data_IF_426066136921
#
_entry.id   IF_426066136921
#
_cell.length_a   1.000
_cell.length_b   1.000
_cell.length_c   1.000
_cell.angle_alpha   90.00
_cell.angle_beta   90.00
_cell.angle_gamma   90.00
#
_symmetry.space_group_name_H-M   'P 1'
#
loop_
_entity.id
_entity.type
_entity.pdbx_description
1 polymer ?
#
# COMPACT_ATOMS: atom_id res chain seq x y z
N UNK A 1 58.27 -16.32 29.90
CA UNK A 1 57.31 -15.81 30.85
C UNK A 1 56.06 -15.71 30.10
N UNK A 2 55.09 -16.63 30.34
CA UNK A 2 53.50 -16.15 29.77
C UNK A 2 52.91 -15.79 30.60
N UNK A 3 52.66 -14.61 30.38
CA UNK A 3 51.63 -13.68 30.55
C UNK A 3 49.93 -14.31 30.78
N UNK A 4 49.54 -15.23 32.00
CA UNK A 4 48.24 -15.34 31.93
C UNK A 4 47.02 -14.33 32.36
N UNK A 5 46.86 -13.69 31.14
CA UNK A 5 45.44 -12.71 31.45
C UNK A 5 44.54 -13.14 32.64
N UNK A 6 44.50 -12.12 33.77
CA UNK A 6 43.73 -12.21 34.66
C UNK A 6 42.26 -12.46 34.32
N UNK A 7 41.41 -13.10 34.28
CA UNK A 7 39.97 -13.00 34.61
C UNK A 7 39.23 -11.56 34.89
N UNK A 8 38.57 -11.23 33.95
CA UNK A 8 37.73 -9.76 34.04
C UNK A 8 36.80 -10.04 35.56
N UNK A 9 37.46 -9.36 36.36
CA UNK A 9 37.19 -9.04 37.74
C UNK A 9 35.34 -8.59 37.93
N UNK A 10 34.71 -9.78 39.02
CA UNK A 10 33.14 -9.87 38.73
C UNK A 10 32.31 -8.10 38.92
N UNK A 11 33.54 -6.88 39.90
CA UNK A 11 32.85 -6.27 39.83
C UNK A 11 32.35 -4.82 38.79
N UNK A 12 33.25 -5.44 37.37
CA UNK A 12 32.86 -4.93 36.15
C UNK A 12 31.84 -5.61 35.50
N UNK A 13 31.53 -6.75 35.82
CA UNK A 13 29.58 -7.40 35.12
C UNK A 13 29.04 -7.06 36.11
N UNK A 14 29.18 -6.71 37.30
CA UNK A 14 27.88 -6.14 38.33
C UNK A 14 27.44 -4.41 37.77
N UNK A 15 28.46 -3.68 37.50
CA UNK A 15 28.06 -2.21 37.39
C UNK A 15 27.89 -2.66 35.76
N UNK A 16 28.13 -3.59 35.13
CA UNK A 16 28.09 -3.14 33.74
C UNK A 16 25.96 -3.78 33.36
N UNK A 17 25.66 -4.58 33.96
CA UNK A 17 24.26 -4.99 34.70
C UNK A 17 23.53 -3.87 35.08
N UNK A 18 24.17 -3.21 36.35
CA UNK A 18 23.28 -2.17 36.67
C UNK A 18 23.06 -0.84 35.95
N UNK A 19 24.21 -0.64 34.92
CA UNK A 19 23.98 0.30 33.79
C UNK A 19 22.77 -0.19 32.39
N UNK A 20 23.20 -1.47 32.65
CA UNK A 20 22.00 -1.99 31.32
C UNK A 20 20.63 -2.00 31.87
N UNK A 21 20.33 -2.70 33.05
CA UNK A 21 19.50 -2.47 33.81
C UNK A 21 18.40 -1.28 33.76
N UNK A 22 19.66 -0.21 34.43
CA UNK A 22 19.21 0.87 33.92
C UNK A 22 18.85 1.44 32.55
N UNK A 23 18.95 0.91 31.49
CA UNK A 23 18.99 0.97 30.10
C UNK A 23 17.48 0.29 29.66
N UNK A 24 17.51 -0.99 30.28
CA UNK A 24 16.44 -1.11 29.83
C UNK A 24 15.27 -1.80 30.72
N UNK A 25 14.80 -1.03 31.31
CA UNK A 25 13.73 -1.11 32.42
C UNK A 25 12.58 -1.50 31.81
N UNK A 26 12.12 -2.03 30.94
CA UNK A 26 11.16 -2.62 31.04
C UNK A 26 11.50 -3.91 29.98
N UNK A 27 12.67 -4.27 30.31
CA UNK A 27 12.94 -5.76 29.38
C UNK A 27 12.90 -6.54 31.11
N UNK A 28 12.68 -7.38 31.13
CA UNK A 28 12.86 -8.85 31.67
C UNK A 28 14.24 -9.23 32.23
N UNK A 29 14.55 -8.98 33.24
CA UNK A 29 16.17 -9.11 34.20
C UNK A 29 16.57 -10.78 33.61
N UNK A 30 16.31 -11.74 33.14
CA UNK A 30 16.56 -12.71 32.17
C UNK A 30 17.03 -12.53 30.83
N UNK A 31 16.25 -11.35 30.60
CA UNK A 31 16.63 -10.92 29.27
C UNK A 31 17.52 -10.12 29.10
N UNK A 32 18.08 -9.06 30.09
CA UNK A 32 18.76 -8.18 30.11
C UNK A 32 20.36 -8.85 29.84
N UNK A 33 20.61 -10.14 30.71
CA UNK A 33 21.52 -10.58 30.73
C UNK A 33 21.37 -11.38 29.57
N UNK A 34 20.95 -11.74 28.41
CA UNK A 34 21.33 -12.43 27.40
C UNK A 34 21.29 -11.17 26.45
N UNK A 35 21.09 -9.92 26.39
CA UNK A 35 21.49 -8.78 25.75
C UNK A 35 22.92 -8.46 26.12
N UNK A 36 23.58 -8.33 27.29
CA UNK A 36 24.66 -8.39 27.75
C UNK A 36 25.56 -9.34 26.99
N UNK A 37 25.48 -10.86 27.21
CA UNK A 37 26.25 -11.24 26.59
C UNK A 37 25.86 -11.25 24.84
N UNK A 38 24.78 -10.83 24.18
CA UNK A 38 24.87 -10.67 23.24
C UNK A 38 26.01 -9.72 22.16
N UNK A 39 25.63 -8.49 23.08
CA UNK A 39 26.61 -6.93 22.59
C UNK A 39 28.44 -7.83 22.65
N UNK A 40 28.50 -8.74 23.61
CA UNK A 40 30.05 -9.31 23.49
C UNK A 40 30.40 -10.34 22.36
N UNK A 41 29.44 -11.17 21.30
CA UNK A 41 29.53 -11.75 20.57
C UNK A 41 30.15 -10.87 19.44
N UNK A 42 30.93 -11.83 18.86
CA UNK A 42 32.04 -11.54 17.55
C UNK A 42 31.09 -11.29 16.39
N UNK A 43 31.11 -10.05 15.66
CA UNK A 43 30.26 -9.61 14.61
C UNK A 43 28.74 -8.42 14.87
N UNK A 44 28.59 -8.73 16.44
CA UNK A 44 27.48 -8.27 16.86
C UNK A 44 27.70 -6.79 16.94
N UNK A 45 27.12 -5.93 16.14
CA UNK A 45 26.68 -3.98 16.36
C UNK A 45 25.97 -3.89 17.34
N UNK A 46 25.62 -3.00 18.37
CA UNK A 46 24.80 -2.21 19.40
C UNK A 46 25.00 -0.99 19.03
N UNK A 47 23.26 -0.61 18.78
CA UNK A 47 23.10 0.46 18.23
C UNK A 47 22.60 1.70 19.44
N UNK A 48 22.78 3.10 19.16
CA UNK A 48 22.38 3.86 20.53
C UNK A 48 20.81 3.56 21.24
N UNK A 49 20.28 2.98 20.22
CA UNK A 49 19.23 2.70 20.46
C UNK A 49 18.68 1.36 21.24
N UNK A 50 19.96 1.04 21.21
CA UNK A 50 20.08 -0.70 22.50
C UNK A 50 19.41 -1.73 20.97
N UNK A 51 19.05 -1.24 20.43
CA UNK A 51 19.60 -2.29 19.23
C UNK A 51 20.37 -3.10 18.91
N UNK A 52 20.55 -4.37 18.88
CA UNK A 52 21.86 -5.27 18.31
C UNK A 52 21.27 -5.86 16.95
N UNK A 53 22.63 -5.92 16.37
CA UNK A 53 22.15 -6.63 14.96
C UNK A 53 23.52 -7.80 14.35
N UNK A 54 23.59 -8.61 13.81
CA UNK A 54 24.78 -9.12 13.45
C UNK A 54 23.95 -9.90 11.39
N UNK A 55 25.03 -9.20 10.75
CA UNK A 55 25.14 -8.98 9.56
C UNK A 55 25.29 -10.94 8.99
N UNK A 56 24.48 -11.96 8.93
CA UNK A 56 24.40 -13.38 8.48
C UNK A 56 25.35 -13.57 7.30
N UNK A 57 24.31 -12.54 6.56
CA UNK A 57 25.04 -12.64 4.47
C UNK A 57 24.48 -11.21 4.38
N UNK A 58 25.51 -10.21 3.78
CA UNK A 58 25.41 -9.09 2.90
C UNK A 58 24.72 -9.46 1.22
N UNK A 59 23.60 -8.46 1.48
CA UNK A 59 23.33 -8.40 0.27
C UNK A 59 24.33 -7.55 -1.26
N UNK A 60 24.20 -7.90 -2.54
CA UNK A 60 25.25 -7.35 -3.43
C UNK A 60 25.67 -5.66 -3.21
N UNK A 61 26.88 -5.02 -3.44
CA UNK A 61 27.11 -4.05 -3.28
C UNK A 61 26.31 -2.95 -4.00
N UNK A 62 25.73 -2.46 -3.59
CA UNK A 62 24.61 -1.28 -4.32
C UNK A 62 23.10 -2.06 -4.29
N UNK A 63 23.02 -2.78 -3.46
CA UNK A 63 21.68 -3.27 -3.22
C UNK A 63 20.97 -2.24 -2.64
N UNK A 64 19.30 -2.05 -3.08
CA UNK A 64 18.51 -1.04 -2.38
C UNK A 64 18.51 -0.75 -1.18
N UNK A 65 18.27 0.38 -0.87
CA UNK A 65 18.29 0.46 0.92
C UNK A 65 16.42 0.84 1.25
N UNK A 66 15.94 0.42 2.05
CA UNK A 66 14.71 0.81 2.25
C UNK A 66 14.83 2.66 3.26
N UNK A 67 13.27 3.28 2.69
CA UNK A 67 13.38 4.07 3.48
C UNK A 67 12.40 3.81 4.18
N UNK A 68 11.85 4.77 5.56
CA UNK A 68 10.77 4.77 6.56
C UNK A 68 9.29 4.27 5.65
N UNK A 69 8.85 4.83 4.38
CA UNK A 69 7.94 4.62 3.55
C UNK A 69 8.15 3.14 2.38
N UNK A 70 8.91 2.48 2.15
CA UNK A 70 9.43 2.17 0.97
C UNK A 70 9.01 0.31 1.68
N UNK A 71 7.70 -0.26 1.01
CA UNK A 71 7.62 -1.52 1.00
C UNK A 71 8.65 -2.46 0.31
N UNK A 72 8.64 -3.17 1.71
CA UNK A 72 9.54 -4.14 1.71
C UNK A 72 9.54 -5.67 1.79
N UNK A 73 9.28 -6.58 0.66
CA UNK A 73 9.30 -8.20 1.12
C UNK A 73 10.32 -8.76 1.81
N UNK A 74 10.21 -9.29 2.41
CA UNK A 74 10.59 -10.02 3.70
C UNK A 74 10.71 -11.50 4.26
N UNK A 75 11.31 -11.93 4.61
CA UNK A 75 11.08 -13.05 4.99
C UNK A 75 11.57 -13.34 6.85
N UNK A 76 11.37 -14.03 7.74
CA UNK A 76 11.44 -13.60 8.80
C UNK A 76 11.33 -15.16 10.06
N UNK A 77 11.95 -15.24 10.26
CA UNK A 77 11.79 -16.14 11.62
C UNK A 77 11.96 -15.35 13.31
N UNK A 78 11.25 -15.30 13.77
CA UNK A 78 10.83 -14.49 15.22
C UNK A 78 10.84 -15.65 16.86
N UNK A 79 11.60 -15.05 17.45
CA UNK A 79 12.08 -16.44 18.53
C UNK A 79 12.10 -15.62 19.36
N UNK A 80 11.68 -16.01 20.90
CA UNK A 80 11.65 -15.50 22.46
C UNK A 80 13.59 -15.90 22.80
N UNK A 81 14.14 -15.30 23.62
CA UNK A 81 15.40 -15.61 24.52
C UNK A 81 15.53 -17.03 24.76
N UNK A 82 14.32 -17.79 24.75
CA UNK A 82 14.68 -18.94 25.34
C UNK A 82 14.58 -20.40 24.28
N UNK A 83 14.20 -19.70 23.01
CA UNK A 83 14.24 -20.53 21.63
C UNK A 83 12.81 -20.52 21.10
N UNK A 84 11.74 -20.34 21.59
CA UNK A 84 10.47 -20.22 21.83
C UNK A 84 10.30 -19.66 20.34
N UNK A 85 9.91 -20.25 19.59
CA UNK A 85 9.22 -19.69 18.52
C UNK A 85 7.97 -18.97 18.39
N UNK A 86 7.84 -17.50 17.91
CA UNK A 86 6.31 -17.13 18.36
C UNK A 86 5.57 -16.47 16.87
N UNK A 87 6.49 -16.42 15.38
CA UNK A 87 6.25 -16.04 14.43
C UNK A 87 6.78 -16.27 13.49
N UNK A 88 6.12 -16.89 12.07
CA UNK A 88 7.63 -17.06 10.66
C UNK A 88 6.75 -16.94 9.92
N UNK A 89 7.78 -16.50 8.61
CA UNK A 89 7.03 -16.79 7.35
C UNK A 89 7.38 -17.58 6.52
N UNK A 90 8.15 -18.49 7.45
CA UNK A 90 9.13 -20.00 6.82
C UNK A 90 7.77 -21.17 6.89
N UNK A 91 7.19 -20.95 8.00
CA UNK A 91 6.00 -22.13 8.62
C UNK A 91 4.65 -22.28 7.83
N UNK A 92 4.35 -20.47 7.16
CA UNK A 92 3.55 -19.77 6.90
C UNK A 92 3.73 -20.06 5.38
N UNK A 93 5.38 -20.86 4.82
CA UNK A 93 5.66 -20.58 3.37
C UNK A 93 5.93 -19.75 2.56
N UNK A 94 5.43 -18.32 3.15
CA UNK A 94 5.31 -16.70 1.82
C UNK A 94 5.49 -15.91 2.76
N UNK A 95 6.61 -15.06 2.09
CA UNK A 95 6.92 -13.80 2.57
C UNK A 95 5.95 -12.75 2.79
N UNK A 96 6.16 -11.87 3.76
CA UNK A 96 5.36 -10.90 3.84
C UNK A 96 6.05 -9.42 3.15
N UNK A 97 4.92 -8.46 2.73
CA UNK A 97 5.26 -7.31 2.69
C UNK A 97 4.86 -6.27 3.73
N UNK A 98 6.08 -5.60 4.06
CA UNK A 98 5.63 -4.57 5.16
C UNK A 98 6.33 -3.11 4.85
N UNK A 99 6.39 -2.35 5.23
CA UNK A 99 7.24 -0.69 5.65
C UNK A 99 7.40 -0.42 7.13
N UNK A 100 8.66 -0.03 6.96
CA UNK A 100 9.28 0.02 8.44
C UNK A 100 8.66 0.80 8.92
N UNK A 101 7.78 1.86 8.72
CA UNK A 101 7.15 3.11 8.98
C UNK A 101 5.84 2.04 10.28
N UNK A 102 6.02 0.87 9.54
CA UNK A 102 4.06 0.13 10.07
C UNK A 102 4.53 -1.17 11.03
N UNK A 103 5.88 -1.55 11.72
CA UNK A 103 6.11 -1.93 12.19
C UNK A 103 6.90 -1.65 13.55
N UNK A 104 7.03 -2.44 14.17
CA UNK A 104 7.86 -2.24 15.77
C UNK A 104 9.41 -1.02 15.65
N UNK A 105 9.56 -0.06 16.51
CA UNK A 105 11.00 0.59 16.56
C UNK A 105 11.73 -0.37 15.79
N UNK A 106 12.41 -1.76 16.55
CA UNK A 106 13.82 -2.03 16.04
C UNK A 106 13.77 -2.70 15.04
N UNK A 107 12.41 -3.22 14.42
CA UNK A 107 12.52 -3.44 13.41
C UNK A 107 12.18 -2.06 11.96
N UNK A 108 11.64 -0.86 11.94
CA UNK A 108 12.09 0.14 12.20
C UNK A 108 13.29 0.34 11.26
N UNK A 109 14.10 0.73 12.76
CA UNK A 109 15.65 0.83 12.56
C UNK A 109 16.64 -0.28 11.79
N UNK A 110 16.31 -1.46 12.32
CA UNK A 110 16.93 -2.56 11.48
C UNK A 110 16.64 -2.21 9.85
N UNK A 111 15.35 -2.51 8.89
CA UNK A 111 15.06 -2.39 7.97
C UNK A 111 15.81 -0.79 7.09
N UNK A 112 16.04 0.02 7.66
CA UNK A 112 16.17 1.26 6.98
C UNK A 112 18.11 1.00 6.93
N UNK A 113 18.40 0.43 7.71
CA UNK A 113 19.91 -0.15 7.85
C UNK A 113 20.40 -1.10 6.95
N UNK A 114 19.74 -1.86 6.37
CA UNK A 114 19.79 -3.20 5.45
C UNK A 114 19.62 -2.41 4.46
N UNK A 115 20.41 -3.91 3.27
CA UNK A 115 20.13 -3.54 1.93
C UNK A 115 19.34 -4.53 1.09
N UNK A 116 18.96 -4.60 -0.07
CA UNK A 116 18.04 -5.77 -0.61
C UNK A 116 19.53 -6.71 -0.72
N UNK A 117 18.78 -8.30 -0.31
CA UNK A 117 19.50 -9.73 -0.61
C UNK A 117 20.38 -9.37 1.05
N UNK A 118 20.20 -8.74 2.12
CA UNK A 118 20.93 -8.56 3.43
C UNK A 118 19.94 -9.79 4.16
N UNK A 119 20.50 -10.94 5.29
CA UNK A 119 20.04 -11.70 6.12
C UNK A 119 20.54 -11.35 7.47
N UNK A 120 20.25 -10.76 8.05
CA UNK A 120 20.67 -9.86 9.60
C UNK A 120 19.61 -11.09 10.71
N UNK A 121 20.75 -11.43 11.52
CA UNK A 121 20.29 -11.35 13.02
C UNK A 121 19.91 -10.44 13.80
N UNK A 122 18.77 -10.26 14.21
CA UNK A 122 18.39 -8.52 15.05
C UNK A 122 17.93 -9.25 16.21
N UNK A 123 18.12 -8.08 17.90
CA UNK A 123 18.12 -8.80 18.66
C UNK A 123 17.59 -7.79 19.24
N UNK A 124 15.90 -7.16 19.55
CA UNK A 124 15.26 -6.07 19.69
C UNK A 124 14.80 -6.11 21.31
N UNK A 125 15.36 -5.20 22.07
CA UNK A 125 14.51 -5.11 23.28
C UNK A 125 13.61 -4.62 23.67
N UNK A 126 13.22 -4.96 24.80
CA UNK A 126 11.44 -4.88 24.80
C UNK A 126 10.97 -3.57 24.60
N UNK A 127 11.83 -2.50 24.99
CA UNK A 127 11.40 -0.88 24.75
C UNK A 127 11.07 -0.76 23.08
N UNK A 128 12.02 -1.70 22.60
CA UNK A 128 12.25 -1.31 20.46
C UNK A 128 11.26 -2.82 19.85
N UNK A 129 10.54 -3.18 20.83
CA UNK A 129 9.17 -4.42 20.56
C UNK A 129 8.17 -3.93 21.23
N UNK A 130 7.18 -4.60 22.11
CA UNK A 130 6.26 -4.46 22.60
C UNK A 130 5.90 -4.32 24.02
N UNK A 131 7.33 -3.62 24.69
CA UNK A 131 7.45 -3.09 26.01
C UNK A 131 6.53 -4.04 27.00
N UNK A 132 6.62 -3.37 27.96
CA UNK A 132 6.24 -4.44 29.67
C UNK A 132 4.79 -4.75 28.95
N UNK A 133 3.84 -4.33 28.21
CA UNK A 133 2.84 -5.42 27.74
C UNK A 133 2.29 -6.33 27.48
N UNK A 134 3.55 -6.62 26.05
CA UNK A 134 3.47 -7.42 25.36
C UNK A 134 2.55 -7.92 24.41
N UNK A 135 2.23 -8.62 23.43
CA UNK A 135 1.61 -8.87 22.79
C UNK A 135 1.06 -10.10 22.37
N UNK A 136 0.06 -10.35 22.21
CA UNK A 136 -0.17 -12.45 21.68
C UNK A 136 0.59 -13.19 22.19
N UNK A 137 1.03 -13.85 21.86
CA UNK A 137 2.06 -14.77 22.45
C UNK A 137 3.15 -14.72 22.72
N UNK A 138 3.89 -13.50 22.94
CA UNK A 138 4.86 -12.48 22.91
C UNK A 138 4.62 -12.07 24.52
N UNK A 139 5.58 -12.44 26.17
CA UNK A 139 4.76 -11.94 27.10
C UNK A 139 5.67 -10.45 27.05
N UNK A 140 5.21 -9.74 28.54
CA UNK A 140 5.47 -8.10 28.55
C UNK A 140 6.91 -8.47 28.86
N UNK A 141 8.47 -7.45 28.21
CA UNK A 141 8.80 -6.94 28.47
C UNK A 141 10.00 -8.16 28.04
N UNK A 142 10.00 -9.01 26.84
CA UNK A 142 10.37 -9.70 26.59
C UNK A 142 11.36 -9.13 25.17
N UNK A 143 12.76 -9.79 25.09
CA UNK A 143 13.36 -9.42 24.22
C UNK A 143 13.09 -10.32 22.85
N UNK A 144 13.28 -10.11 21.59
CA UNK A 144 12.78 -10.69 20.58
C UNK A 144 14.08 -10.89 20.15
N UNK A 145 14.14 -12.13 19.62
CA UNK A 145 15.73 -12.42 18.38
C UNK A 145 14.74 -12.29 16.77
N UNK A 146 15.32 -11.97 15.95
CA UNK A 146 14.73 -12.33 14.76
C UNK A 146 16.10 -12.87 13.26
N UNK A 147 15.49 -13.66 12.86
CA UNK A 147 16.69 -13.76 11.26
C UNK A 147 15.65 -13.35 10.48
N UNK A 148 15.64 -11.77 9.70
CA UNK A 148 15.46 -10.95 9.15
C UNK A 148 16.08 -11.40 7.84
N UNK A 149 15.53 -11.82 6.82
CA UNK A 149 15.83 -11.63 4.78
C UNK A 149 15.45 -10.56 4.54
N UNK A 150 15.94 -9.37 3.87
CA UNK A 150 15.64 -8.56 3.05
C UNK A 150 15.46 -9.00 1.95
N UNK A 151 14.11 -9.70 1.06
CA UNK A 151 14.08 -10.50 -0.30
C UNK A 151 14.14 -9.11 -1.56
N UNK A 152 13.39 -7.72 -1.00
CA UNK A 152 13.19 -6.97 -2.17
C UNK A 152 12.61 -5.74 -2.06
N UNK A 153 13.84 -4.56 -2.04
CA UNK A 153 13.02 -3.02 -1.94
C UNK A 153 12.01 -2.27 -2.41
N UNK A 154 10.77 -2.84 -2.59
CA UNK A 154 10.35 -2.03 -3.56
C UNK A 154 10.35 -0.63 -4.16
N UNK A 155 10.95 -0.49 -5.02
CA UNK A 155 10.75 1.04 -6.58
C UNK A 155 9.53 1.72 -5.74
N UNK A 156 9.46 2.85 -5.15
CA UNK A 156 8.09 3.53 -5.25
C UNK A 156 8.04 4.15 -6.48
N UNK A 157 7.39 3.77 -7.49
CA UNK A 157 6.54 3.39 -8.94
C UNK A 157 7.71 3.28 -9.77
N UNK A 158 7.61 1.88 -10.26
CA UNK A 158 7.66 1.35 -11.64
C UNK A 158 8.01 -0.23 -11.91
N UNK A 159 7.07 -0.95 -12.66
CA UNK A 159 7.50 -2.12 -13.18
C UNK A 159 7.15 -3.58 -12.37
N UNK A 160 5.64 -3.96 -11.94
CA UNK A 160 5.66 -4.93 -12.30
C UNK A 160 5.37 -6.07 -13.30
N UNK A 161 5.70 -5.94 -14.18
CA UNK A 161 6.30 -6.40 -15.58
C UNK A 161 7.50 -6.86 -15.74
N UNK A 162 8.74 -6.22 -15.05
CA UNK A 162 9.90 -6.43 -15.78
C UNK A 162 10.24 -7.55 -14.39
N UNK A 163 9.87 -7.54 -13.47
CA UNK A 163 10.16 -8.99 -12.37
C UNK A 163 9.64 -10.03 -12.88
N UNK A 164 8.61 -9.71 -13.41
CA UNK A 164 7.71 -11.12 -13.54
C UNK A 164 8.49 -12.00 -14.99
N UNK A 165 8.82 -11.26 -16.42
CA UNK A 165 9.42 -11.32 -17.11
C UNK A 165 11.00 -12.08 -17.05
N UNK A 166 11.52 -10.85 -16.07
CA UNK A 166 13.13 -11.54 -15.81
C UNK A 166 13.18 -12.71 -14.97
N UNK A 167 12.68 -12.91 -14.32
CA UNK A 167 12.31 -14.09 -13.46
C UNK A 167 11.60 -15.77 -14.29
N UNK A 168 10.77 -15.30 -15.29
CA UNK A 168 10.48 -15.80 -16.26
C UNK A 168 11.40 -16.43 -17.44
N UNK A 169 12.25 -15.57 -17.93
CA UNK A 169 13.16 -15.72 -18.48
C UNK A 169 14.44 -16.77 -17.61
N UNK A 170 14.68 -16.54 -16.48
CA UNK A 170 15.91 -17.26 -15.92
C UNK A 170 15.31 -18.71 -15.91
N UNK A 171 14.21 -19.02 -15.55
CA UNK A 171 13.47 -20.32 -15.15
C UNK A 171 13.49 -20.89 -16.25
N UNK A 172 13.06 -20.27 -17.49
CA UNK A 172 13.05 -21.24 -19.09
C UNK A 172 14.03 -21.66 -19.46
N UNK A 173 15.65 -20.70 -18.91
CA UNK A 173 16.59 -21.50 -19.29
C UNK A 173 17.38 -22.83 -18.82
N UNK A 174 16.89 -23.37 -17.70
CA UNK A 174 17.40 -24.17 -16.98
C UNK A 174 16.63 -25.42 -17.29
N UNK A 175 15.58 -25.44 -17.48
CA UNK A 175 14.50 -26.89 -17.65
C UNK A 175 13.73 -26.12 -18.80
N UNK A 176 13.57 -26.48 -19.97
CA UNK A 176 12.86 -26.52 -21.26
C UNK A 176 11.75 -27.25 -21.15
N UNK A 177 11.92 -28.51 -20.44
CA UNK A 177 10.18 -29.32 -20.40
C UNK A 177 9.81 -28.83 -19.23
N UNK A 178 9.89 -28.32 -18.29
CA UNK A 178 9.15 -28.01 -17.53
C UNK A 178 8.07 -26.92 -17.65
N UNK A 179 8.82 -26.01 -18.52
CA UNK A 179 7.77 -24.83 -19.20
C UNK A 179 6.43 -25.58 -20.20
N UNK A 180 6.41 -26.54 -21.09
CA UNK A 180 5.98 -27.43 -21.99
C UNK A 180 4.70 -28.15 -20.87
N UNK A 181 5.05 -28.60 -19.60
CA UNK A 181 4.75 -29.40 -18.86
C UNK A 181 3.63 -28.58 -17.56
N UNK A 182 4.45 -27.62 -17.46
CA UNK A 182 2.96 -25.99 -16.82
C UNK A 182 2.56 -26.15 -17.88
N UNK A 183 2.30 -25.35 -19.33
CA UNK A 183 1.85 -24.99 -20.29
C UNK A 183 0.94 -25.98 -20.96
N UNK A 184 1.42 -27.40 -20.59
CA UNK A 184 0.23 -28.32 -21.57
C UNK A 184 -0.36 -29.03 -19.95
N UNK A 185 0.12 -28.69 -19.00
CA UNK A 185 -0.54 -28.75 -17.45
C UNK A 185 -1.68 -27.89 -17.20
N UNK A 186 -1.58 -26.17 -17.47
CA UNK A 186 -2.39 -25.02 -17.45
C UNK A 186 -3.87 -25.45 -18.24
N UNK A 187 -3.17 -25.63 -19.30
CA UNK A 187 -3.93 -25.83 -20.75
C UNK A 187 -5.19 -26.88 -20.54
N UNK A 188 -4.54 -28.16 -19.75
CA UNK A 188 -5.69 -29.34 -19.80
C UNK A 188 -6.89 -28.92 -18.39
N UNK A 189 -5.92 -28.32 -17.10
CA UNK A 189 -6.87 -27.39 -16.03
C UNK A 189 -7.35 -26.62 -16.79
N UNK A 190 -7.39 -25.38 -17.92
CA UNK A 190 -8.23 -24.64 -17.98
C UNK A 190 -9.28 -25.66 -19.36
N UNK A 191 -9.07 -26.51 -19.97
CA UNK A 191 -10.60 -27.52 -20.53
C UNK A 191 -11.18 -28.00 -19.03
N UNK A 192 -10.62 -28.31 -17.73
CA UNK A 192 -11.19 -29.50 -17.03
C UNK A 192 -11.92 -28.26 -16.04
N UNK A 193 -11.36 -27.13 -15.78
CA UNK A 193 -12.22 -26.16 -14.79
C UNK A 193 -12.59 -25.19 -15.22
N UNK A 194 -11.78 -24.69 -16.35
CA UNK A 194 -12.50 -23.15 -17.03
C UNK A 194 -13.38 -23.15 -18.26
N UNK A 195 -13.76 -24.16 -18.74
CA UNK A 195 -14.35 -24.24 -19.62
C UNK A 195 -16.07 -23.90 -19.62
N UNK A 196 -16.11 -22.77 -18.48
CA UNK A 196 -17.27 -22.87 -17.54
C UNK A 196 -17.65 -21.80 -17.39
N UNK A 197 -16.58 -20.34 -17.96
CA UNK A 197 -17.39 -19.43 -16.91
C UNK A 197 -18.43 -18.71 -17.44
N UNK A 198 -19.06 -18.22 -16.79
CA UNK A 198 -20.37 -17.44 -17.66
C UNK A 198 -20.18 -16.11 -17.66
N UNK A 199 -20.15 -16.04 -19.19
CA UNK A 199 -20.20 -14.54 -20.03
C UNK A 199 -19.71 -13.32 -19.03
N UNK A 200 -18.06 -13.48 -19.31
CA UNK A 200 -17.41 -11.91 -19.75
C UNK A 200 -16.38 -12.23 -20.79
N UNK A 201 -16.44 -12.09 -22.36
CA UNK A 201 -15.89 -11.94 -23.69
C UNK A 201 -14.47 -11.07 -22.90
N UNK A 202 -13.36 -11.02 -23.48
CA UNK A 202 -12.50 -10.32 -23.55
C UNK A 202 -12.91 -9.22 -24.40
N UNK A 203 -13.87 -7.78 -22.79
CA UNK A 203 -13.14 -6.64 -23.46
C UNK A 203 -12.60 -5.97 -24.29
N UNK A 204 -13.16 -5.36 -25.29
CA UNK A 204 -12.37 -4.75 -26.18
C UNK A 204 -11.68 -3.70 -26.04
N UNK A 205 -10.54 -2.99 -25.49
CA UNK A 205 -10.27 -1.78 -25.35
C UNK A 205 -10.46 -0.67 -26.32
N UNK A 206 -10.96 0.23 -25.64
CA UNK A 206 -11.53 1.60 -26.07
C UNK A 206 -10.27 2.68 -26.23
N UNK A 207 -9.68 2.66 -27.39
CA UNK A 207 -8.48 4.03 -27.21
C UNK A 207 -9.31 5.49 -26.63
N UNK A 208 -8.62 5.90 -25.72
CA UNK A 208 -8.47 7.37 -24.99
C UNK A 208 -8.59 8.36 -25.89
N UNK A 209 -8.23 8.22 -26.81
CA UNK A 209 -7.96 8.95 -28.04
C UNK A 209 -9.70 9.37 -28.86
N UNK A 210 -10.58 8.38 -28.89
CA UNK A 210 -11.35 8.02 -29.40
C UNK A 210 -12.63 8.29 -28.74
N UNK A 211 -12.84 7.78 -27.45
CA UNK A 211 -13.27 8.70 -26.47
C UNK A 211 -13.62 9.60 -25.97
N UNK A 212 -12.69 10.52 -25.72
CA UNK A 212 -12.29 12.02 -25.35
C UNK A 212 -12.70 12.67 -26.62
N UNK A 213 -12.38 12.41 -27.65
CA UNK A 213 -12.60 13.24 -28.93
C UNK A 213 -13.95 13.42 -29.31
N UNK A 214 -15.00 12.48 -28.91
CA UNK A 214 -16.64 12.37 -29.11
C UNK A 214 -17.17 13.78 -29.17
N UNK A 215 -18.05 14.49 -30.05
CA UNK A 215 -18.48 15.57 -29.82
C UNK A 215 -19.75 16.15 -28.94
N UNK A 216 -20.38 14.30 -28.73
CA UNK A 216 -21.33 14.47 -28.08
C UNK A 216 -20.87 14.25 -26.52
N UNK A 217 -19.53 14.25 -25.80
CA UNK A 217 -18.86 14.32 -24.80
C UNK A 217 -19.30 15.45 -23.86
N UNK A 218 -20.02 14.99 -22.73
CA UNK A 218 -20.44 16.20 -21.91
C UNK A 218 -19.10 16.57 -21.38
N UNK A 219 -19.30 18.34 -20.78
CA UNK A 219 -18.27 18.68 -19.92
C UNK A 219 -18.94 19.38 -19.01
N UNK A 220 -17.69 19.64 -17.45
CA UNK A 220 -18.59 19.84 -16.28
C UNK A 220 -17.04 20.02 -15.78
N UNK A 221 -17.67 21.04 -14.58
CA UNK A 221 -16.30 21.44 -13.91
C UNK A 221 -16.87 21.28 -12.45
N UNK A 222 -15.37 21.69 -11.54
CA UNK A 222 -15.92 21.75 -9.85
C UNK A 222 -14.89 22.71 -9.26
N UNK A 223 -15.30 23.74 -8.91
CA UNK A 223 -14.62 24.82 -8.40
C UNK A 223 -14.28 24.06 -6.96
N UNK A 224 -13.32 24.06 -6.36
CA UNK A 224 -12.29 23.37 -5.62
C UNK A 224 -11.58 24.22 -4.34
N UNK A 225 -12.23 23.99 -3.12
CA UNK A 225 -11.59 25.00 -1.81
C UNK A 225 -10.40 24.41 -1.31
N UNK A 226 -9.13 24.00 -0.97
CA UNK A 226 -8.63 23.16 -0.31
C UNK A 226 -8.66 24.19 0.99
N UNK A 227 -8.85 23.73 2.59
CA UNK A 227 -8.51 24.46 3.47
C UNK A 227 -9.40 25.99 3.48
N UNK A 228 -8.32 26.34 3.84
CA UNK A 228 -8.79 28.38 3.94
C UNK A 228 -8.45 29.05 2.53
N UNK A 229 -8.01 28.37 1.62
CA UNK A 229 -7.34 28.37 0.05
C UNK A 229 -8.46 29.65 -0.61
N UNK A 230 -8.54 30.24 -1.74
CA UNK A 230 -9.35 30.25 -2.67
C UNK A 230 -9.50 29.24 -3.47
N UNK A 231 -11.25 29.30 -4.04
CA UNK A 231 -11.48 28.19 -5.10
C UNK A 231 -10.57 27.94 -6.05
N UNK A 232 -10.44 27.16 -6.89
CA UNK A 232 -9.22 26.59 -7.79
C UNK A 232 -10.38 25.67 -8.99
N UNK A 233 -10.29 25.97 -10.37
CA UNK A 233 -11.24 25.36 -11.39
C UNK A 233 -10.50 23.30 -12.01
N UNK A 234 -11.26 22.81 -11.85
CA UNK A 234 -10.92 21.67 -12.19
C UNK A 234 -12.22 21.42 -13.55
N UNK A 235 -11.82 20.99 -14.73
CA UNK A 235 -12.43 21.08 -15.90
C UNK A 235 -12.37 19.61 -16.07
N UNK A 236 -13.39 18.58 -16.89
CA UNK A 236 -13.66 17.25 -17.35
C UNK A 236 -14.53 17.42 -18.22
N UNK A 237 -13.61 16.33 -19.15
CA UNK A 237 -14.41 15.77 -20.30
C UNK A 237 -15.27 14.34 -19.53
N UNK A 238 -16.58 14.21 -20.21
CA UNK A 238 -17.07 12.90 -19.78
C UNK A 238 -17.66 12.10 -21.09
N UNK A 239 -17.02 10.57 -20.88
CA UNK A 239 -17.00 9.75 -21.84
C UNK A 239 -18.34 9.26 -22.38
N UNK A 240 -19.33 10.17 -22.59
CA UNK A 240 -20.97 9.81 -22.70
C UNK A 240 -21.31 9.20 -24.28
N UNK A 241 -20.19 9.30 -24.72
CA UNK A 241 -20.44 8.47 -26.28
C UNK A 241 -20.28 6.84 -25.89
N UNK A 242 -19.02 6.54 -24.62
CA UNK A 242 -18.85 5.29 -24.22
C UNK A 242 -19.82 4.43 -23.16
N UNK A 243 -19.64 5.44 -22.33
CA UNK A 243 -20.65 5.49 -20.98
C UNK A 243 -21.89 6.37 -20.37
N UNK A 244 -22.13 5.99 -21.25
CA UNK A 244 -23.42 7.17 -21.24
C UNK A 244 -24.40 7.31 -19.57
N UNK A 245 -24.83 5.72 -19.25
CA UNK A 245 -25.08 5.96 -17.90
C UNK A 245 -24.14 6.89 -16.74
N UNK A 246 -23.34 5.85 -16.84
CA UNK A 246 -22.03 6.61 -16.11
C UNK A 246 -21.61 8.11 -16.16
N UNK A 247 -21.52 8.47 -17.71
CA UNK A 247 -21.37 10.09 -17.85
C UNK A 247 -22.68 10.68 -17.33
N UNK A 248 -23.92 10.01 -17.40
CA UNK A 248 -25.08 10.70 -16.90
C UNK A 248 -25.01 11.38 -15.47
N UNK A 249 -25.02 9.38 -15.19
CA UNK A 249 -24.65 10.24 -13.77
C UNK A 249 -23.96 11.52 -12.45
N UNK A 250 -22.47 11.04 -13.39
CA UNK A 250 -21.95 12.30 -12.72
C UNK A 250 -22.18 13.83 -13.26
N UNK A 251 -22.59 13.75 -14.39
CA UNK A 251 -23.04 15.28 -14.99
C UNK A 251 -24.46 15.64 -14.17
N UNK A 252 -25.28 15.06 -14.00
CA UNK A 252 -26.57 15.34 -13.01
C UNK A 252 -25.89 15.37 -11.95
N UNK A 253 -25.23 14.98 -10.82
CA UNK A 253 -24.63 15.10 -9.71
C UNK A 253 -23.71 16.42 -9.66
N UNK A 254 -23.30 16.41 -10.71
CA UNK A 254 -22.72 18.01 -11.20
C UNK A 254 -23.43 19.28 -11.20
N UNK A 255 -24.95 18.58 -11.62
CA UNK A 255 -25.78 20.06 -11.64
C UNK A 255 -26.86 20.27 -10.72
N UNK A 256 -27.23 18.71 -9.88
CA UNK A 256 -27.88 18.85 -8.73
C UNK A 256 -29.36 18.66 -9.48
N UNK A 257 -29.35 18.61 -10.54
CA UNK A 257 -30.77 18.03 -10.94
C UNK A 257 -32.13 17.43 -11.05
N UNK A 258 -31.39 16.31 -10.27
CA UNK A 258 -32.44 15.03 -10.10
C UNK A 258 -33.10 15.56 -8.56
N UNK A 259 -32.84 16.44 -8.06
CA UNK A 259 -33.42 16.30 -6.41
C UNK A 259 -32.96 16.01 -5.91
N UNK A 260 -33.80 15.41 -4.63
CA UNK A 260 -33.20 14.26 -3.43
C UNK A 260 -33.88 12.97 -3.80
N UNK A 261 -32.98 12.52 -3.48
CA UNK A 261 -32.53 10.87 -3.66
C UNK A 261 -33.05 10.18 -2.56
N UNK A 262 -32.73 8.92 -2.81
CA UNK A 262 -33.45 7.98 -1.78
C UNK A 262 -32.69 7.83 -0.17
N UNK A 263 -31.44 8.57 -0.14
CA UNK A 263 -31.16 8.56 1.35
C UNK A 263 -31.77 10.04 1.88
N UNK A 264 -32.58 10.87 1.28
CA UNK A 264 -33.26 12.19 1.72
C UNK A 264 -32.49 13.25 1.66
N UNK A 265 -31.15 13.02 0.91
CA UNK A 265 -29.98 14.26 0.71
C UNK A 265 -30.34 14.41 -0.91
N UNK A 266 -29.62 15.63 -1.23
CA UNK A 266 -30.15 16.62 -2.52
C UNK A 266 -28.47 15.71 -3.26
N UNK A 267 -29.18 14.97 -4.58
CA UNK A 267 -28.19 14.29 -5.44
C UNK A 267 -27.41 15.23 -5.94
N UNK A 268 -26.30 15.51 -5.63
CA UNK A 268 -25.39 16.84 -5.69
C UNK A 268 -23.93 16.41 -5.14
N UNK A 269 -23.05 17.11 -6.09
CA UNK A 269 -21.89 16.92 -5.77
C UNK A 269 -21.74 18.29 -4.67
N UNK A 270 -22.36 19.06 -4.45
CA UNK A 270 -22.05 20.62 -4.09
C UNK A 270 -22.17 20.31 -2.46
N UNK A 271 -20.71 20.55 -1.84
CA UNK A 271 -20.45 20.79 -0.24
C UNK A 271 -19.98 19.30 -0.23
N UNK A 272 -19.83 18.63 -0.66
CA UNK A 272 -19.59 17.45 -0.77
C UNK A 272 -17.64 17.29 -0.73
N UNK A 273 -16.88 16.72 -0.79
CA UNK A 273 -15.23 16.97 0.05
C UNK A 273 -14.79 14.97 -0.88
N UNK A 274 -13.45 16.08 -0.85
CA UNK A 274 -12.54 14.73 -1.28
C UNK A 274 -11.88 14.22 0.11
N UNK A 275 -12.43 13.02 0.82
CA UNK A 275 -12.31 12.28 1.81
C UNK A 275 -11.63 11.20 1.85
N UNK A 276 -10.91 11.09 1.06
CA UNK A 276 -9.68 10.10 0.80
C UNK A 276 -8.54 10.13 -0.63
N UNK A 277 -7.31 10.29 -0.16
CA UNK A 277 -6.09 10.90 -0.76
C UNK A 277 -4.93 9.90 -0.59
N UNK A 278 -4.57 9.40 -1.58
CA UNK A 278 -3.15 8.85 -1.39
C UNK A 278 -2.21 9.26 -2.73
N UNK A 279 -0.91 9.72 -2.08
CA UNK A 279 -0.01 10.08 -3.08
C UNK A 279 0.39 9.47 -4.13
N UNK A 280 0.90 9.79 -4.89
CA UNK A 280 1.22 8.51 -6.18
C UNK A 280 0.41 7.94 -6.70
N UNK A 281 -1.10 7.86 -6.42
CA UNK A 281 -2.21 6.79 -6.58
C UNK A 281 -3.11 7.60 -7.31
N UNK A 282 -4.07 8.30 -5.89
CA UNK A 282 -5.39 8.97 -6.49
C UNK A 282 -6.07 10.21 -5.63
N UNK A 283 -7.02 10.48 -6.17
CA UNK A 283 -7.53 11.38 -4.90
C UNK A 283 -9.56 11.25 -5.50
N UNK A 284 -10.10 10.53 -4.76
CA UNK A 284 -11.38 10.41 -4.43
C UNK A 284 -12.23 11.08 -3.55
N UNK A 285 -13.38 11.31 -4.16
CA UNK A 285 -14.38 12.04 -3.74
C UNK A 285 -16.01 11.62 -4.11
N UNK A 286 -17.06 12.59 -3.77
CA UNK A 286 -18.36 12.80 -4.37
C UNK A 286 -19.33 10.85 -3.16
N UNK A 287 -18.98 11.25 -1.66
CA UNK A 287 -19.65 10.99 -0.89
C UNK A 287 -20.22 12.27 -0.18
N UNK A 288 -21.57 12.65 -0.81
CA UNK A 288 -22.44 13.79 -0.47
C UNK A 288 -23.33 13.35 0.62
N UNK A 289 -23.14 12.00 1.46
CA UNK A 289 -24.46 11.56 2.21
C UNK A 289 -23.60 11.48 3.78
N UNK A 290 -22.76 10.82 3.45
CA UNK A 290 -21.71 10.86 5.09
C UNK A 290 -20.71 11.14 4.59
N UNK A 291 -19.85 11.51 3.31
CA UNK A 291 -18.63 12.40 3.34
C UNK A 291 -17.57 11.57 4.01
N UNK A 292 -17.34 10.24 4.14
CA UNK A 292 -16.45 9.93 4.74
C UNK A 292 -16.21 8.17 3.80
N UNK A 293 -16.48 8.37 2.80
CA UNK A 293 -16.51 7.10 1.88
C UNK A 293 -17.56 5.83 2.21
N UNK A 294 -18.34 6.27 3.04
CA UNK A 294 -19.05 5.19 3.69
C UNK A 294 -20.40 5.36 2.70
N UNK A 295 -20.71 6.58 2.42
CA UNK A 295 -21.76 6.96 1.76
C UNK A 295 -22.04 7.05 -0.10
N UNK A 296 -22.59 7.83 -0.31
CA UNK A 296 -23.29 8.31 -1.64
C UNK A 296 -24.38 7.47 -2.01
N UNK A 297 -24.78 7.98 -3.19
CA UNK A 297 -25.88 7.49 -3.95
C UNK A 297 -26.20 7.83 -5.39
N UNK A 298 -26.32 6.80 -6.97
CA UNK A 298 -26.34 7.18 -7.75
C UNK A 298 -27.75 7.82 -8.09
N UNK A 299 -28.03 8.81 -9.15
CA UNK A 299 -29.32 9.37 -9.47
C UNK A 299 -29.78 8.41 -9.73
N UNK A 300 -29.87 7.14 -10.07
CA UNK A 300 -30.76 5.47 -10.36
C UNK A 300 -30.88 5.16 -9.19
N UNK A 301 -31.01 5.52 -8.13
CA UNK A 301 -31.22 4.73 -6.75
C UNK A 301 -29.19 4.34 -5.65
N UNK A 302 -29.55 3.34 -5.14
CA UNK A 302 -28.36 3.53 -4.29
C UNK A 302 -27.21 2.67 -5.22
N UNK A 303 -27.33 2.14 -6.09
CA UNK A 303 -26.12 1.51 -6.93
C UNK A 303 -26.80 1.37 -8.28
N UNK A 304 -25.54 1.18 -9.31
CA UNK A 304 -26.11 0.83 -10.33
C UNK A 304 -24.58 0.01 -10.97
N UNK A 305 -24.91 -0.68 -11.94
CA UNK A 305 -24.21 -1.62 -12.85
C UNK A 305 -22.95 -1.00 -13.35
N UNK A 306 -21.85 -1.67 -13.53
CA UNK A 306 -20.75 -1.47 -14.48
C UNK A 306 -21.30 -1.21 -16.21
N UNK A 307 -20.87 -0.43 -16.39
CA UNK A 307 -21.01 0.21 -17.76
C UNK A 307 -19.78 -0.35 -18.80
N UNK A 308 -20.04 -1.65 -19.79
CA UNK A 308 -18.65 -1.99 -20.61
C UNK A 308 -19.64 -2.46 -21.96
N UNK A 309 -20.49 -2.25 -22.27
CA UNK A 309 -20.93 -2.23 -23.59
C UNK A 309 -20.19 -1.78 -24.89
N UNK A 310 -19.57 -0.74 -24.71
CA UNK A 310 -18.83 0.02 -25.70
C UNK A 310 -17.07 -0.97 -25.49
N UNK A 311 -17.00 -1.71 -24.41
CA UNK A 311 -15.31 -1.99 -24.60
C UNK A 311 -15.11 -1.72 -22.96
N UNK A 312 -13.78 -1.43 -22.69
CA UNK A 312 -13.08 -0.82 -21.43
C UNK A 312 -12.02 0.27 -21.72
N UNK A 313 -11.98 1.59 -21.19
CA UNK A 313 -10.97 2.60 -21.60
C UNK A 313 -10.16 2.25 -20.20
N UNK A 314 -8.99 2.33 -20.61
CA UNK A 314 -7.97 2.09 -19.91
C UNK A 314 -7.46 3.15 -18.65
N UNK A 315 -6.66 3.04 -17.54
CA UNK A 315 -6.02 4.00 -16.71
C UNK A 315 -4.95 4.11 -17.44
N UNK A 316 -4.18 4.17 -18.22
CA UNK A 316 -3.26 3.90 -19.39
C UNK A 316 -2.51 5.57 -19.00
N UNK A 317 -3.19 6.90 -18.33
CA UNK A 317 -2.58 7.97 -18.27
C UNK A 317 -2.95 8.55 -16.94
N UNK A 318 -2.24 9.51 -15.58
CA UNK A 318 -2.72 10.04 -15.11
C UNK A 318 -3.96 11.22 -15.45
N UNK A 319 -4.81 11.53 -14.37
CA UNK A 319 -5.73 12.24 -14.50
C UNK A 319 -7.08 11.96 -15.24
N UNK A 320 -7.57 10.55 -14.57
CA UNK A 320 -8.64 9.98 -15.33
C UNK A 320 -9.65 9.80 -14.72
N UNK A 321 -10.44 10.33 -15.14
CA UNK A 321 -12.10 9.90 -14.09
C UNK A 321 -12.54 8.75 -14.07
N UNK A 322 -12.37 7.94 -12.49
CA UNK A 322 -13.19 6.48 -12.66
C UNK A 322 -14.35 6.44 -11.51
N UNK A 323 -14.77 5.50 -11.64
CA UNK A 323 -16.11 5.13 -10.51
C UNK A 323 -15.35 4.57 -9.15
N UNK A 324 -15.73 4.62 -8.02
CA UNK A 324 -14.90 4.12 -7.08
C UNK A 324 -15.99 2.94 -7.01
N UNK A 325 -16.04 1.90 -6.40
CA UNK A 325 -16.91 0.99 -6.05
C UNK A 325 -16.45 -0.48 -4.78
N UNK A 326 -17.07 -1.01 -4.76
CA UNK A 326 -17.10 -1.81 -3.65
C UNK A 326 -17.21 -3.34 -4.17
N UNK A 327 -16.72 -3.90 -5.47
CA UNK A 327 -17.20 -5.06 -6.71
C UNK A 327 -17.55 -3.97 -7.52
N UNK A 328 -17.88 -5.86 -8.49
CA UNK A 328 -18.57 -5.52 -9.77
C UNK A 328 -20.62 -4.76 -9.27
N UNK A 329 -20.71 -4.40 -10.18
CA UNK A 329 -21.78 -3.56 -10.31
C UNK A 329 -22.05 -2.90 -9.36
N UNK A 330 -21.61 -1.83 -8.62
CA UNK A 330 -21.77 -1.54 -7.28
C UNK A 330 -21.67 -0.02 -7.32
N UNK A 331 -21.67 0.87 -8.17
CA UNK A 331 -21.62 1.89 -8.53
C UNK A 331 -22.41 2.94 -7.72
N UNK A 332 -21.64 4.28 -7.52
CA UNK A 332 -22.49 4.93 -6.78
C UNK A 332 -22.22 6.52 -6.99
N UNK A 333 -22.29 7.29 -6.43
CA UNK A 333 -21.69 8.59 -6.42
C UNK A 333 -20.39 8.69 -6.65
N UNK A 334 -19.60 8.28 -5.82
CA UNK A 334 -18.26 7.98 -5.62
C UNK A 334 -17.23 8.08 -6.78
N UNK A 335 -16.50 8.15 -6.98
CA UNK A 335 -15.36 8.70 -7.80
C UNK A 335 -13.95 9.42 -7.39
N UNK A 336 -13.20 8.46 -8.27
CA UNK A 336 -12.16 9.24 -8.08
C UNK A 336 -11.37 9.92 -9.68
N UNK A 337 -9.86 10.64 -9.14
CA UNK A 337 -9.07 10.76 -10.54
C UNK A 337 -7.89 10.48 -9.85
N UNK A 338 -7.36 9.94 -10.87
CA UNK A 338 -5.69 9.56 -11.09
C UNK A 338 -5.27 10.61 -11.20
N UNK A 339 -3.50 10.14 -10.45
CA UNK A 339 -2.26 10.82 -10.59
C UNK A 339 -1.35 10.61 -11.46
N UNK A 340 -1.36 9.31 -11.24
CA UNK A 340 -0.46 8.14 -12.05
C UNK A 340 -1.22 7.13 -13.38
N UNK A 341 -0.75 6.64 -14.11
CA UNK A 341 -1.14 5.45 -14.72
C UNK A 341 -1.44 4.15 -13.95
N UNK A 342 -2.48 3.88 -13.78
CA UNK A 342 -3.24 2.86 -12.65
C UNK A 342 -3.67 1.39 -13.66
N UNK A 343 -3.34 0.70 -14.45
CA UNK A 343 -3.84 -0.25 -15.24
C UNK A 343 -4.21 -0.89 -14.67
N UNK A 344 -3.68 -1.95 -13.43
CA UNK A 344 -4.45 -2.79 -12.97
C UNK A 344 -5.71 -2.48 -12.09
N UNK A 345 -6.28 -1.65 -12.28
CA UNK A 345 -7.78 -1.41 -12.47
C UNK A 345 -8.40 -1.28 -13.45
N UNK A 346 -8.39 -1.43 -14.51
CA UNK A 346 -8.93 -2.10 -15.74
C UNK A 346 -9.58 -3.09 -15.56
N UNK A 347 -11.17 -2.99 -16.31
CA UNK A 347 -12.19 -3.65 -16.28
C UNK A 347 -12.60 -4.13 -14.54
N UNK A 348 -12.29 -3.28 -13.66
CA UNK A 348 -12.86 -3.06 -12.72
C UNK A 348 -13.62 -1.84 -12.23
N UNK A 349 -12.79 -0.71 -12.08
CA UNK A 349 -13.16 0.56 -12.30
C UNK A 349 -13.77 1.07 -13.64
N UNK A 350 -14.62 1.34 -13.98
CA UNK A 350 -15.13 2.04 -15.00
C UNK A 350 -14.76 3.96 -15.04
N UNK A 351 -13.68 3.53 -16.12
CA UNK A 351 -13.15 5.19 -16.73
C UNK A 351 -14.34 5.93 -17.38
N UNK A 352 -15.07 7.18 -17.15
CA UNK A 352 -16.03 7.61 -17.27
C UNK A 352 -15.81 9.21 -17.77
N UNK A 353 -14.36 9.44 -17.81
CA UNK A 353 -13.97 10.78 -18.42
C UNK A 353 -12.58 11.24 -18.04
N UNK A 354 -12.12 12.05 -18.01
CA UNK A 354 -10.54 12.66 -17.60
C UNK A 354 -10.58 14.69 -17.60
N UNK A 355 -9.43 14.55 -16.75
CA UNK A 355 -9.77 16.06 -16.70
C UNK A 355 -8.74 17.08 -17.92
N UNK A 356 -9.47 18.03 -18.41
CA UNK A 356 -8.82 19.19 -19.39
C UNK A 356 -7.96 20.09 -19.09
N UNK A 357 -8.50 20.13 -17.60
CA UNK A 357 -8.22 21.82 -17.03
C UNK A 357 -7.83 21.59 -15.51
N UNK A 358 -7.06 22.29 -14.66
CA UNK A 358 -6.81 21.82 -13.08
C UNK A 358 -5.94 21.10 -13.00
N UNK A 359 -4.87 20.16 -13.54
CA UNK A 359 -4.63 19.48 -13.04
C UNK A 359 -3.53 19.83 -12.56
N UNK A 360 -3.08 20.37 -11.90
CA UNK A 360 -1.77 21.04 -10.73
C UNK A 360 -3.26 21.49 -9.66
N UNK A 361 -4.41 21.63 -9.94
CA UNK A 361 -5.27 21.74 -8.89
C UNK A 361 -5.77 20.10 -8.31
N UNK A 362 -5.79 19.33 -8.75
CA UNK A 362 -5.89 17.96 -8.51
C UNK A 362 -4.50 17.37 -7.82
N UNK A 363 -3.12 17.80 -8.40
CA UNK A 363 -1.76 17.75 -7.94
C UNK A 363 -2.03 18.14 -6.30
N UNK A 364 -2.57 19.60 -6.22
CA UNK A 364 -2.69 20.51 -5.20
C UNK A 364 -3.23 19.56 -3.82
N UNK A 365 -4.41 18.83 -4.70
CA UNK A 365 -5.53 18.36 -3.32
C UNK A 365 -4.44 16.83 -3.48
N UNK A 366 -3.93 16.15 -4.13
CA UNK A 366 -2.91 14.89 -4.15
C UNK A 366 -1.84 15.46 -2.64
N UNK A 367 -1.11 16.26 -2.70
CA UNK A 367 -0.21 16.74 -1.97
C UNK A 367 -0.63 17.65 -0.67
N UNK A 368 -2.03 17.53 -0.24
CA UNK A 368 -2.60 17.24 1.18
C UNK A 368 -2.12 16.59 1.98
N UNK A 369 -1.60 17.06 3.08
CA UNK A 369 -1.12 16.25 4.33
C UNK A 369 -2.46 15.50 5.09
N UNK A 370 -2.26 13.73 4.78
CA UNK A 370 -3.49 13.26 5.29
C UNK A 370 -3.03 12.48 6.84
N UNK A 371 -3.82 11.63 7.35
CA UNK A 371 -4.28 10.93 8.15
C UNK A 371 -3.69 9.59 7.74
N UNK A 372 -3.82 8.59 9.12
CA UNK A 372 -3.38 7.22 8.53
C UNK A 372 -4.28 6.37 8.24
N UNK A 373 -5.79 7.01 7.51
CA UNK A 373 -6.79 6.75 6.97
C UNK A 373 -6.89 6.92 5.56
N UNK A 374 -5.94 8.02 5.34
CA UNK A 374 -5.28 8.02 3.83
C UNK A 374 -6.49 9.53 3.89
N UNK A 375 -7.35 10.13 5.14
CA UNK A 375 -8.32 11.35 5.22
C UNK A 375 -7.35 12.66 5.35
N UNK A 376 -7.81 13.60 4.49
CA UNK A 376 -7.02 14.90 4.11
C UNK A 376 -6.92 15.47 5.71
N UNK A 377 -6.08 16.45 6.27
CA UNK A 377 -5.70 17.20 7.56
C UNK A 377 -6.80 18.66 7.45
N UNK A 378 -6.62 18.70 6.31
CA UNK A 378 -7.66 20.14 5.49
C UNK A 378 -8.89 19.55 4.72
N UNK A 379 -10.13 20.10 5.01
CA UNK A 379 -11.57 20.11 3.96
C UNK A 379 -11.06 20.47 2.46
N UNK A 380 -11.16 19.66 2.27
CA UNK A 380 -11.11 19.62 0.39
C UNK A 380 -12.72 19.53 -0.38
N UNK A 381 -13.34 21.06 -0.08
CA UNK A 381 -14.61 20.79 -0.69
C UNK A 381 -15.02 20.99 -1.81
N UNK A 382 -15.88 20.60 -2.38
CA UNK A 382 -16.69 21.06 -3.79
C UNK A 382 -17.58 22.54 -3.61
N UNK A 383 -17.28 23.60 -3.87
CA UNK A 383 -17.88 24.37 -3.57
C UNK A 383 -19.32 25.38 -5.13
N UNK A 384 -18.70 25.19 -6.52
CA UNK A 384 -19.53 24.86 -7.65
C UNK A 384 -19.56 23.77 -8.47
N UNK A 385 -20.21 23.76 -8.89
CA UNK A 385 -20.31 22.45 -10.03
C UNK A 385 -21.62 22.66 -11.00
N UNK A 386 -21.13 22.61 -12.59
CA UNK A 386 -22.17 22.52 -13.73
C UNK A 386 -21.46 21.55 -14.93
#
# INVERSE_FOLDING_TARGET
ASGRMAPPNDEDEDEARDRASMRYRGTRQRDVDFLLKSAKREGVVQLPSGLQYKVRRSGPPGGRKPKASTPCRVHYRGILTDGTEFDSTYTRKQPIVLRPDQVVPGWTEALQLMREGDRWEIIVPSELGYGERGAGPIPGGAVLVFELELLEVKSSFTSGLGDVVDRAIAYVRQEPMVLLLVIGGLYMLYQMFGGGGGGAGAKEQVKLADAAGAPENARVFMDIKIGDGEPERIEMVLFSKHYPKTAENFRALCTGEKGTGKSGKELTFKKSKFHRIIPGFMCQGGDFTAGNGTGGESIYGSKFADEWDSGFISHEKPFMLSMANAGPNTNGSQFFVTTVPCPWLDSKHTVFGRVLQGMDVVQNIEKTPCNSDDRPLVDIKVLAIK
#
